data_IF_552068276024
#
_entry.id   IF_552068276024
#
_cell.length_a   1.000
_cell.length_b   1.000
_cell.length_c   1.000
_cell.angle_alpha   90.00
_cell.angle_beta   90.00
_cell.angle_gamma   90.00
#
_symmetry.space_group_name_H-M   'P 1'
#
loop_
_entity.id
_entity.type
_entity.pdbx_description
1 polymer ?
#
# COMPACT_ATOMS: atom_id res chain seq x y z
N UNK A 1 26.07 59.59 13.93
CA UNK A 1 26.25 58.54 13.73
C UNK A 1 25.43 57.80 14.27
N UNK A 2 24.92 57.17 13.44
CA UNK A 2 23.78 56.21 13.61
C UNK A 2 24.20 54.63 13.54
N UNK A 3 24.06 53.71 14.79
CA UNK A 3 24.80 52.92 14.58
C UNK A 3 23.18 51.92 13.93
N UNK A 4 23.56 51.07 12.95
CA UNK A 4 22.80 49.95 12.17
C UNK A 4 22.92 48.71 13.34
N UNK A 5 22.50 48.53 13.66
CA UNK A 5 22.59 46.70 14.52
C UNK A 5 21.84 45.98 13.09
N UNK A 6 22.61 45.17 12.48
CA UNK A 6 22.12 43.97 11.37
C UNK A 6 21.70 43.13 12.52
N UNK A 7 19.97 42.19 12.45
CA UNK A 7 19.63 41.14 13.52
C UNK A 7 19.49 39.95 12.58
N UNK A 8 20.56 39.23 12.36
CA UNK A 8 20.84 37.74 11.87
C UNK A 8 19.83 37.36 12.49
N UNK A 9 19.12 36.87 11.33
CA UNK A 9 18.00 35.85 12.05
C UNK A 9 18.10 34.19 11.76
N UNK A 10 18.59 33.21 11.81
CA UNK A 10 19.15 32.12 11.98
C UNK A 10 17.72 31.75 11.98
N UNK A 11 17.40 31.37 10.36
CA UNK A 11 16.29 30.26 10.15
C UNK A 11 16.70 28.83 10.22
N UNK A 12 16.68 28.21 11.21
CA UNK A 12 16.32 26.80 11.64
C UNK A 12 15.63 26.05 11.09
N UNK A 13 15.89 25.79 9.40
CA UNK A 13 15.32 24.71 9.38
C UNK A 13 15.08 23.25 9.63
N UNK A 14 13.66 23.15 10.19
CA UNK A 14 13.77 21.88 11.01
C UNK A 14 13.54 20.63 9.61
N UNK A 15 14.54 19.70 9.43
CA UNK A 15 14.39 18.85 8.45
C UNK A 15 13.78 17.63 8.99
N UNK A 16 12.46 17.37 9.21
CA UNK A 16 12.36 16.48 9.80
C UNK A 16 12.64 15.18 9.20
N UNK A 17 13.54 14.77 9.48
CA UNK A 17 14.20 13.38 8.93
C UNK A 17 12.90 12.35 8.60
N UNK A 18 12.72 11.38 7.41
CA UNK A 18 11.62 10.30 7.14
C UNK A 18 12.28 9.81 8.09
N UNK A 19 12.00 9.45 9.57
CA UNK A 19 11.75 8.12 9.98
C UNK A 19 11.41 6.95 9.52
N UNK A 20 12.11 6.28 8.30
CA UNK A 20 11.45 5.30 7.60
C UNK A 20 11.12 3.77 8.90
N UNK A 21 9.91 3.72 8.17
CA UNK A 21 8.78 2.70 8.92
C UNK A 21 9.77 1.35 9.50
N UNK A 22 9.57 1.22 10.57
CA UNK A 22 10.82 0.11 10.80
C UNK A 22 9.42 -1.03 10.86
N UNK A 23 10.52 -2.09 10.49
CA UNK A 23 9.27 -3.13 9.69
C UNK A 23 9.45 -4.07 11.23
N UNK A 24 9.88 -4.30 11.71
CA UNK A 24 9.95 -5.16 13.17
C UNK A 24 8.48 -4.77 13.92
N UNK A 25 8.35 -3.72 13.84
CA UNK A 25 7.20 -2.83 14.85
C UNK A 25 5.67 -3.27 13.95
N UNK A 26 5.48 -4.17 12.94
CA UNK A 26 4.48 -4.35 12.69
C UNK A 26 4.27 -5.53 12.81
N UNK A 27 2.55 -6.30 12.52
CA UNK A 27 2.58 -7.59 12.81
C UNK A 27 1.07 -8.36 11.39
N UNK A 28 1.21 -9.49 11.86
CA UNK A 28 0.98 -10.22 11.16
C UNK A 28 -1.09 -10.25 11.37
N UNK A 29 -1.17 -10.51 10.01
CA UNK A 29 -2.63 -11.17 10.26
C UNK A 29 -2.53 -12.08 9.23
N UNK A 30 -3.07 -13.64 9.49
CA UNK A 30 -2.95 -14.99 8.43
C UNK A 30 -1.32 -14.53 8.34
N UNK A 31 -0.13 -15.05 9.54
CA UNK A 31 1.36 -15.26 9.32
C UNK A 31 1.33 -16.49 8.74
N UNK A 32 2.34 -15.81 7.53
CA UNK A 32 2.55 -17.26 6.63
C UNK A 32 3.89 -18.44 7.87
N UNK A 33 3.96 -19.38 6.80
CA UNK A 33 4.86 -20.53 7.51
C UNK A 33 6.32 -20.09 7.91
N UNK A 34 6.49 -19.16 6.65
CA UNK A 34 7.93 -18.75 6.17
C UNK A 34 8.22 -17.47 5.62
N UNK A 35 8.93 -16.62 6.74
CA UNK A 35 8.84 -15.33 6.14
C UNK A 35 10.63 -14.82 7.04
N UNK A 36 10.87 -13.83 6.34
CA UNK A 36 12.33 -13.07 7.07
C UNK A 36 12.09 -11.69 7.01
N UNK A 37 12.89 -10.80 7.80
CA UNK A 37 13.06 -9.51 7.74
C UNK A 37 14.51 -9.35 7.84
N UNK A 38 15.25 -9.40 6.31
CA UNK A 38 16.54 -8.39 6.15
C UNK A 38 16.88 -7.41 5.99
N UNK A 39 17.89 -6.40 6.21
CA UNK A 39 18.11 -5.67 5.62
C UNK A 39 17.16 -4.11 5.40
N UNK A 40 16.17 -4.18 5.81
CA UNK A 40 14.57 -3.40 5.52
C UNK A 40 13.79 -4.27 4.65
N UNK A 41 14.14 -5.25 4.30
CA UNK A 41 12.92 -6.21 3.47
C UNK A 41 12.77 -7.20 4.23
N UNK A 42 11.50 -7.51 3.72
CA UNK A 42 10.51 -8.47 4.03
C UNK A 42 10.35 -9.71 2.81
N UNK A 43 10.80 -10.47 3.22
CA UNK A 43 10.47 -11.79 2.30
C UNK A 43 10.09 -13.12 2.97
N UNK A 44 8.74 -13.35 1.80
CA UNK A 44 7.93 -14.65 2.64
C UNK A 44 7.88 -15.48 1.27
N UNK A 45 7.67 -16.65 1.95
CA UNK A 45 6.92 -17.84 0.97
C UNK A 45 4.80 -17.56 1.25
N UNK A 46 4.67 -17.20 0.24
CA UNK A 46 3.11 -16.95 0.25
C UNK A 46 2.20 -18.05 0.54
N UNK A 47 1.53 -18.24 1.31
CA UNK A 47 0.66 -19.58 1.87
C UNK A 47 -0.01 -19.87 0.51
N UNK A 48 0.00 -21.10 0.50
CA UNK A 48 -1.00 -21.80 -0.57
C UNK A 48 -2.05 -21.56 -0.71
N UNK A 49 -3.06 -21.69 -1.67
CA UNK A 49 -4.38 -21.71 -1.53
C UNK A 49 -5.41 -20.53 -0.82
N UNK A 50 -4.47 -18.90 -0.57
CA UNK A 50 -5.04 -17.83 -0.02
C UNK A 50 -5.63 -16.93 -0.80
N UNK A 51 -6.57 -16.22 -0.53
CA UNK A 51 -7.10 -15.15 -0.82
C UNK A 51 -7.34 -13.47 -0.08
N UNK A 52 -8.00 -12.88 -0.67
CA UNK A 52 -8.71 -11.90 -0.24
C UNK A 52 -9.80 -11.74 -1.39
N UNK A 53 -11.13 -11.90 -1.04
CA UNK A 53 -12.31 -11.93 -2.18
C UNK A 53 -13.39 -12.08 -1.63
N UNK A 54 -14.55 -11.34 -1.65
CA UNK A 54 -15.95 -11.53 -1.13
C UNK A 54 -17.16 -11.75 -2.69
N UNK A 55 -17.69 -12.66 -2.78
CA UNK A 55 -18.77 -12.58 -3.28
C UNK A 55 -19.28 -12.30 -4.90
N UNK A 56 -18.53 -11.48 -5.37
CA UNK A 56 -18.62 -11.19 -6.71
C UNK A 56 -17.96 -11.99 -8.09
N UNK A 57 -18.43 -12.28 -8.90
CA UNK A 57 -18.62 -13.87 -9.81
C UNK A 57 -18.53 -14.76 -9.25
N UNK A 58 -17.42 -15.14 -7.93
CA UNK A 58 -17.02 -16.44 -7.68
C UNK A 58 -18.07 -17.17 -6.83
N UNK A 59 -18.98 -16.00 -5.71
CA UNK A 59 -19.77 -16.46 -5.31
C UNK A 59 -19.39 -16.52 -3.63
N UNK A 60 -17.97 -16.83 -3.46
CA UNK A 60 -17.23 -16.65 -2.20
C UNK A 60 -16.70 -16.21 -1.94
N UNK A 61 -16.11 -16.38 -0.05
CA UNK A 61 -15.82 -15.28 0.33
C UNK A 61 -14.39 -15.98 1.22
N UNK A 62 -13.15 -15.42 0.86
CA UNK A 62 -11.74 -15.74 1.88
C UNK A 62 -11.37 -14.64 2.27
N UNK A 63 -10.62 -14.43 3.14
CA UNK A 63 -9.86 -13.49 3.82
C UNK A 63 -8.53 -14.32 4.64
N UNK A 64 -8.01 -15.16 4.02
CA UNK A 64 -6.71 -15.82 4.45
C UNK A 64 -5.45 -15.28 4.07
N UNK A 65 -5.31 -14.94 3.36
CA UNK A 65 -4.03 -14.87 2.84
C UNK A 65 -3.03 -13.83 3.75
N UNK A 66 -2.13 -13.82 3.98
CA UNK A 66 -0.68 -13.04 4.65
C UNK A 66 -0.82 -11.60 4.55
N UNK A 67 -1.28 -10.89 5.61
CA UNK A 67 -1.00 -9.28 5.41
C UNK A 67 -0.09 -8.59 6.98
N UNK A 68 0.89 -8.12 6.21
CA UNK A 68 2.03 -7.74 7.42
C UNK A 68 1.25 -6.35 7.76
N UNK A 69 1.40 -5.50 8.68
CA UNK A 69 0.69 -4.27 8.97
C UNK A 69 1.17 -3.51 10.06
N UNK A 70 1.09 -1.90 10.21
CA UNK A 70 0.71 -1.81 11.45
C UNK A 70 -0.58 -0.26 11.23
N UNK A 71 -1.13 -0.09 11.89
CA UNK A 71 -2.39 0.90 11.89
C UNK A 71 -2.13 2.54 11.82
N UNK A 72 -2.76 3.17 10.66
CA UNK A 72 -2.61 4.73 11.11
C UNK A 72 -3.69 5.17 11.01
N UNK A 73 -4.01 6.31 11.08
CA UNK A 73 -5.43 7.11 11.17
C UNK A 73 -4.74 8.56 10.45
N UNK A 74 -5.64 9.50 9.64
CA UNK A 74 -5.91 10.57 9.24
C UNK A 74 -6.00 10.66 7.62
N UNK A 75 -4.90 11.25 7.16
CA UNK A 75 -4.50 11.43 5.53
C UNK A 75 -2.85 11.20 5.60
N UNK A 76 -2.68 10.25 4.73
CA UNK A 76 -1.08 9.80 4.52
C UNK A 76 -0.83 8.91 3.38
N UNK A 77 0.71 9.16 2.75
CA UNK A 77 0.92 8.38 1.71
C UNK A 77 1.89 7.14 1.99
N UNK A 78 1.60 6.33 1.24
CA UNK A 78 2.56 4.90 1.79
C UNK A 78 2.31 4.22 0.26
N UNK A 79 3.84 3.70 0.39
CA UNK A 79 4.61 3.19 -0.84
C UNK A 79 5.64 2.19 -0.14
N UNK A 80 5.50 1.03 -1.77
CA UNK A 80 6.87 0.05 -1.38
C UNK A 80 6.76 -0.40 -2.48
N UNK A 81 8.26 -0.92 -2.82
CA UNK A 81 8.75 -1.61 -3.64
C UNK A 81 8.29 -3.09 -3.80
N UNK A 82 7.62 -3.74 -4.58
CA UNK A 82 7.16 -5.25 -4.60
C UNK A 82 8.23 -5.85 -5.46
N UNK A 83 8.38 -7.29 -5.49
CA UNK A 83 9.34 -8.77 -6.46
C UNK A 83 8.46 -9.26 -5.81
N UNK A 84 8.24 -10.38 -7.10
CA UNK A 84 7.32 -11.67 -7.03
C UNK A 84 8.11 -12.69 -7.83
N UNK A 85 8.40 -13.73 -7.09
CA UNK A 85 8.20 -14.86 -8.51
C UNK A 85 7.21 -15.44 -8.41
N UNK A 86 6.11 -14.91 -9.26
CA UNK A 86 4.55 -15.73 -9.71
C UNK A 86 4.84 -16.49 -10.59
N UNK A 87 3.79 -17.94 -10.31
CA UNK A 87 4.29 -19.06 -10.77
C UNK A 87 2.58 -19.20 -11.39
N UNK A 88 1.66 -19.31 -10.73
CA UNK A 88 0.41 -19.41 -10.98
C UNK A 88 -0.62 -18.51 -11.26
N UNK A 89 -2.09 -18.69 -11.60
CA UNK A 89 -2.74 -17.47 -11.83
C UNK A 89 -3.73 -17.50 -10.86
N UNK A 90 -3.65 -16.25 -10.62
CA UNK A 90 -4.06 -14.94 -9.26
C UNK A 90 -2.88 -15.04 -8.51
N UNK A 91 -1.89 -15.94 -8.58
CA UNK A 91 -0.48 -15.14 -7.90
C UNK A 91 -0.48 -13.40 -7.90
N UNK A 92 -0.30 -13.21 -6.67
CA UNK A 92 -0.57 -11.35 -5.99
C UNK A 92 0.22 -11.23 -5.33
N UNK A 93 0.57 -9.49 -5.03
CA UNK A 93 1.18 -9.32 -4.22
C UNK A 93 1.17 -7.98 -4.08
N UNK A 94 1.21 -6.82 -3.03
CA UNK A 94 0.89 -5.76 -3.03
C UNK A 94 0.72 -4.73 -1.61
N UNK A 95 0.02 -3.45 -1.69
CA UNK A 95 -0.16 -2.92 -0.44
C UNK A 95 -1.49 -3.45 -0.61
N UNK A 96 -1.97 -3.40 0.69
CA UNK A 96 -3.30 -2.98 1.25
C UNK A 96 -3.72 -2.32 2.52
N UNK A 97 -4.69 -1.52 2.28
CA UNK A 97 -5.53 -0.33 3.09
C UNK A 97 -6.87 -1.56 3.52
N UNK A 98 -7.01 -2.03 5.12
CA UNK A 98 -7.79 -2.70 5.11
C UNK A 98 -8.43 -2.10 7.13
N UNK A 99 -9.71 -1.73 6.84
CA UNK A 99 -10.40 -1.31 7.98
C UNK A 99 -10.92 -2.69 8.62
N UNK A 100 -11.43 -3.30 7.91
CA UNK A 100 -12.18 -4.71 8.39
C UNK A 100 -12.07 -5.69 7.24
N UNK A 101 -13.06 -6.95 6.69
CA UNK A 101 -13.11 -7.65 6.20
C UNK A 101 -14.07 -7.45 5.21
N UNK A 102 -14.75 -6.56 4.92
CA UNK A 102 -16.00 -6.25 4.07
C UNK A 102 -15.49 -4.83 3.28
N UNK A 103 -14.01 -3.83 3.87
CA UNK A 103 -13.62 -2.70 3.83
C UNK A 103 -12.16 -2.59 3.64
N UNK A 104 -11.81 -2.78 2.33
CA UNK A 104 -9.99 -2.97 2.19
C UNK A 104 -10.01 -2.38 0.84
N UNK A 105 -8.75 -1.73 0.52
CA UNK A 105 -8.23 -1.95 -0.88
C UNK A 105 -6.99 -2.55 -1.02
N UNK A 106 -7.22 -3.87 -1.85
CA UNK A 106 -5.37 -4.37 -2.46
C UNK A 106 -4.81 -3.72 -4.07
N UNK A 107 -3.78 -3.62 -3.87
CA UNK A 107 -3.20 -3.11 -5.15
C UNK A 107 -1.59 -3.56 -5.44
N UNK A 108 -1.78 -4.06 -6.61
CA UNK A 108 -0.11 -4.53 -6.51
C UNK A 108 -0.13 -5.19 -8.50
N UNK A 109 0.82 -6.38 -8.00
CA UNK A 109 0.78 -6.97 -9.16
C UNK A 109 0.06 -8.14 -9.19
N UNK A 110 -0.49 -8.68 -9.67
CA UNK A 110 -1.43 -9.60 -10.23
C UNK A 110 -0.92 -10.89 -11.46
N UNK A 111 -0.70 -12.41 -11.59
CA UNK A 111 -0.36 -12.86 -12.59
C UNK A 111 -1.33 -13.36 -13.03
N UNK A 112 -2.16 -13.35 -14.41
CA UNK A 112 -3.16 -13.97 -14.57
C UNK A 112 -3.22 -14.27 -16.17
N UNK A 113 -3.26 -15.42 -16.84
CA UNK A 113 -3.10 -16.02 -18.02
C UNK A 113 -2.13 -15.98 -18.55
N UNK A 114 -0.76 -16.13 -17.88
CA UNK A 114 0.37 -15.97 -18.20
C UNK A 114 1.02 -14.39 -18.46
N UNK A 115 0.48 -13.41 -18.02
CA UNK A 115 0.78 -12.20 -17.98
C UNK A 115 0.86 -11.44 -16.39
N UNK A 116 1.55 -10.70 -16.56
CA UNK A 116 1.21 -9.81 -15.41
C UNK A 116 0.19 -8.39 -15.69
N UNK A 117 -0.45 -8.31 -14.49
CA UNK A 117 -0.92 -7.05 -14.48
C UNK A 117 -1.38 -6.24 -13.45
N UNK A 118 -0.77 -5.10 -13.30
CA UNK A 118 -1.37 -4.01 -12.15
C UNK A 118 -2.80 -4.34 -11.78
N UNK A 119 -2.79 -4.30 -10.73
CA UNK A 119 -4.45 -5.00 -9.67
C UNK A 119 -4.61 -4.17 -9.20
N UNK A 120 -6.01 -3.91 -9.21
CA UNK A 120 -6.75 -3.25 -8.26
C UNK A 120 -7.79 -3.96 -8.04
N UNK A 121 -8.30 -4.24 -6.43
CA UNK A 121 -9.54 -4.61 -6.01
C UNK A 121 -9.77 -3.67 -4.70
N UNK A 122 -11.06 -2.92 -4.95
CA UNK A 122 -11.90 -2.58 -3.71
C UNK A 122 -12.65 -3.35 -3.45
N UNK A 123 -12.83 -3.62 -2.24
CA UNK A 123 -13.95 -4.34 -1.40
C UNK A 123 -14.83 -3.76 -0.49
N UNK A 124 -16.06 -3.12 -0.55
CA UNK A 124 -17.01 -2.58 -0.24
C UNK A 124 -18.20 -3.04 -0.05
N UNK A 125 -18.54 -4.17 1.06
CA UNK A 125 -19.26 -5.61 1.18
C UNK A 125 -19.09 -6.98 -0.06
N UNK A 126 -18.62 -6.07 -1.21
CA UNK A 126 -18.25 -7.43 -2.77
C UNK A 126 -17.09 -6.80 -2.95
N UNK A 127 -15.94 -7.40 -3.99
CA UNK A 127 -15.06 -7.46 -4.09
C UNK A 127 -15.28 -6.61 -5.92
N UNK A 128 -14.56 -5.33 -5.85
CA UNK A 128 -14.93 -5.14 -7.67
C UNK A 128 -13.28 -5.17 -7.84
N UNK A 129 -12.84 -5.53 -9.06
CA UNK A 129 -11.72 -5.72 -9.51
C UNK A 129 -11.36 -5.19 -11.15
N UNK A 130 -10.36 -4.35 -10.80
CA UNK A 130 -9.43 -3.67 -12.03
C UNK A 130 -8.58 -4.37 -12.57
N UNK A 131 -7.77 -4.29 -13.76
CA UNK A 131 -6.59 -4.32 -14.21
C UNK A 131 -5.90 -3.95 -15.75
N UNK A 132 -4.92 -3.41 -15.25
CA UNK A 132 -3.68 -3.13 -16.55
C UNK A 132 -3.08 -4.22 -16.62
N UNK A 133 -3.13 -4.79 -18.22
CA UNK A 133 -1.94 -5.44 -18.61
C UNK A 133 -0.45 -4.89 -19.09
N UNK A 134 0.40 -5.59 -18.59
CA UNK A 134 1.72 -5.09 -19.00
C UNK A 134 2.27 -5.90 -19.88
N UNK A 135 2.54 -5.29 -21.31
CA UNK A 135 3.59 -6.02 -22.26
C UNK A 135 4.65 -6.55 -21.92
N UNK A 136 5.45 -5.81 -21.40
CA UNK A 136 6.59 -6.54 -20.45
C UNK A 136 6.64 -7.18 -19.18
N UNK A 137 7.13 -8.09 -18.60
CA UNK A 137 7.18 -8.31 -17.34
C UNK A 137 8.49 -7.34 -16.31
N UNK A 138 8.20 -6.27 -15.41
CA UNK A 138 9.12 -5.72 -14.90
C UNK A 138 9.94 -6.77 -13.83
N UNK A 139 11.29 -5.92 -13.45
CA UNK A 139 11.65 -6.88 -12.40
C UNK A 139 11.03 -6.52 -11.14
N UNK A 140 10.52 -5.90 -10.87
CA UNK A 140 9.99 -5.06 -9.62
C UNK A 140 9.15 -3.80 -10.55
N UNK A 141 7.92 -3.23 -9.19
CA UNK A 141 6.66 -2.76 -9.57
C UNK A 141 6.66 -1.89 -7.65
N UNK A 142 6.64 -0.56 -8.20
CA UNK A 142 6.58 0.52 -7.10
C UNK A 142 5.25 0.77 -6.87
N UNK A 143 4.62 0.61 -5.59
CA UNK A 143 2.92 0.54 -5.28
C UNK A 143 2.95 1.70 -4.35
N UNK A 144 2.16 2.71 -4.46
CA UNK A 144 1.73 3.77 -3.88
C UNK A 144 0.34 4.21 -3.63
N UNK A 145 0.26 4.55 -2.81
CA UNK A 145 -1.52 5.03 -1.73
C UNK A 145 -1.39 6.36 -1.10
N UNK A 146 -2.49 7.02 -1.87
CA UNK A 146 -2.35 8.30 -0.88
C UNK A 146 -4.04 8.31 -0.02
N UNK A 147 -3.84 8.48 0.84
CA UNK A 147 -5.05 8.62 1.40
C UNK A 147 -5.51 9.90 1.73
N UNK A 148 -6.62 10.45 1.47
CA UNK A 148 -7.18 11.75 1.62
C UNK A 148 -8.81 12.04 1.91
N UNK A 149 -9.17 12.38 3.18
CA UNK A 149 -10.73 12.25 3.47
C UNK A 149 -11.42 11.04 3.13
N UNK A 150 -12.44 10.69 2.30
CA UNK A 150 -12.91 9.39 1.91
C UNK A 150 -12.22 8.73 1.05
N UNK A 151 -11.20 9.10 0.47
CA UNK A 151 -10.93 8.52 -0.59
C UNK A 151 -9.32 7.99 -0.64
N UNK A 152 -8.67 7.06 -1.45
CA UNK A 152 -7.28 6.65 -1.67
C UNK A 152 -7.13 6.41 -3.40
N UNK A 153 -6.29 7.06 -3.65
CA UNK A 153 -5.51 7.59 -5.14
C UNK A 153 -4.20 6.26 -5.00
N UNK A 154 -4.61 5.38 -5.53
CA UNK A 154 -3.40 4.56 -6.02
C UNK A 154 -2.78 4.57 -7.43
N UNK A 155 -1.00 4.87 -7.29
CA UNK A 155 -0.67 4.76 -8.13
C UNK A 155 1.06 4.01 -8.53
N UNK A 156 1.01 3.57 -9.57
CA UNK A 156 2.28 2.23 -9.62
C UNK A 156 3.14 3.19 -10.33
N UNK A 157 4.79 2.45 -10.31
CA UNK A 157 6.18 3.30 -10.67
C UNK A 157 6.96 2.53 -11.20
N UNK A 158 7.42 2.37 -11.89
CA UNK A 158 8.95 1.39 -12.33
C UNK A 158 10.50 2.42 -11.90
N UNK A 159 10.31 3.18 -11.54
CA UNK A 159 11.43 3.62 -11.14
C UNK A 159 11.50 4.71 -10.11
N UNK A 160 10.49 4.82 -8.97
CA UNK A 160 10.17 5.31 -7.66
C UNK A 160 10.13 7.13 -8.58
N UNK A 161 10.12 7.48 -9.45
CA UNK A 161 9.87 9.12 -9.89
C UNK A 161 8.97 9.10 -10.55
N UNK A 162 8.61 8.09 -11.78
CA UNK A 162 7.12 8.79 -12.33
C UNK A 162 6.23 7.84 -11.91
N UNK A 163 4.97 8.92 -11.54
CA UNK A 163 3.75 7.68 -10.83
C UNK A 163 2.25 8.02 -11.58
N UNK A 164 2.10 6.96 -12.16
CA UNK A 164 0.40 6.61 -12.87
C UNK A 164 -0.15 6.56 -11.79
N UNK A 165 -1.38 6.70 -11.73
CA UNK A 165 -2.38 6.30 -11.48
C UNK A 165 -3.15 5.40 -11.73
N UNK A 166 -3.73 4.26 -10.93
CA UNK A 166 -4.03 3.24 -11.58
C UNK A 166 -6.27 3.50 -11.18
N UNK A 167 -6.33 3.64 -10.02
CA UNK A 167 -7.30 3.99 -9.92
C UNK A 167 -7.39 5.24 -8.92
N UNK A 168 -8.88 6.19 -8.52
CA UNK A 168 -9.07 6.65 -7.30
C UNK A 168 -10.59 5.84 -6.57
N UNK A 169 -10.27 5.31 -5.40
CA UNK A 169 -11.55 4.63 -4.57
C UNK A 169 -11.97 5.34 -3.13
N UNK A 170 -13.32 4.89 -2.95
CA UNK A 170 -13.36 4.93 -1.94
C UNK A 170 -13.25 4.32 -0.48
N UNK A 171 -12.62 4.56 0.21
CA UNK A 171 -12.46 4.22 1.92
C UNK A 171 -12.94 5.24 3.19
N UNK A 172 -13.74 4.52 3.71
CA UNK A 172 -14.37 5.56 4.70
C UNK A 172 -13.02 5.95 5.65
N UNK A 173 -14.13 7.54 5.94
CA UNK A 173 -12.97 8.44 6.97
C UNK A 173 -13.28 8.30 7.79
N UNK A 174 -12.18 8.96 8.95
CA UNK A 174 -12.65 8.94 10.37
C UNK A 174 -12.27 7.70 11.28
N UNK A 175 -11.91 6.70 10.22
CA UNK A 175 -11.84 5.08 10.78
C UNK A 175 -10.16 5.02 10.50
N UNK A 176 -9.32 4.19 11.86
CA UNK A 176 -7.90 3.93 11.70
C UNK A 176 -8.09 2.82 10.58
N UNK A 177 -6.77 2.79 9.28
CA UNK A 177 -6.75 1.49 9.06
C UNK A 177 -5.93 0.52 8.88
N UNK A 178 -5.66 -0.44 8.89
CA UNK A 178 -4.29 -1.57 8.37
C UNK A 178 -3.85 -1.01 7.32
N UNK A 179 -2.61 -0.75 7.38
CA UNK A 179 -1.72 -0.66 6.04
C UNK A 179 -0.43 -1.46 5.73
N UNK A 180 -0.28 -2.06 4.61
CA UNK A 180 0.62 -2.74 4.69
C UNK A 180 0.71 -3.69 3.58
N UNK A 181 1.69 -5.04 3.44
CA UNK A 181 2.10 -5.60 2.41
C UNK A 181 1.31 -6.93 2.54
N UNK A 182 0.44 -7.32 1.55
CA UNK A 182 -0.05 -8.96 1.42
C UNK A 182 0.32 -9.03 0.27
N UNK A 183 0.33 -10.92 0.02
CA UNK A 183 0.19 -11.19 -0.55
C UNK A 183 -0.49 -12.74 -0.79
N UNK A 184 -0.76 -13.18 -1.97
CA UNK A 184 -2.13 -14.40 -1.90
C UNK A 184 -1.65 -15.54 -3.03
N UNK A 185 -1.82 -16.78 -3.18
CA UNK A 185 -1.73 -17.83 -4.23
C UNK A 185 -3.10 -18.41 -4.31
N UNK A 186 -4.08 -18.01 -4.52
CA UNK A 186 -5.19 -18.73 -4.80
C UNK A 186 -5.68 -19.90 -5.57
N UNK A 187 -5.23 -20.19 -6.36
CA UNK A 187 -4.73 -21.22 -7.27
C UNK A 187 -3.55 -22.24 -7.22
N UNK A 188 -2.69 -21.23 -6.32
CA UNK A 188 -0.87 -22.05 -6.47
C UNK A 188 -0.92 -22.50 -5.04
N UNK A 189 0.46 -22.87 -4.95
CA UNK A 189 1.02 -23.47 -3.99
C UNK A 189 2.29 -22.46 -3.45
N UNK A 190 2.00 -21.65 -3.14
CA UNK A 190 2.54 -20.05 -3.16
C UNK A 190 3.76 -19.84 -4.10
N UNK A 191 4.41 -18.89 -4.16
CA UNK A 191 5.53 -18.10 -4.46
C UNK A 191 6.38 -17.34 -3.19
N UNK A 192 7.87 -17.12 -4.18
CA UNK A 192 8.62 -16.16 -3.30
C UNK A 192 7.79 -14.72 -3.36
N UNK A 193 7.50 -13.88 -2.20
CA UNK A 193 7.31 -12.29 -2.32
C UNK A 193 8.26 -11.73 -1.70
N UNK A 194 9.00 -10.57 -2.20
CA UNK A 194 9.76 -9.42 -1.67
C UNK A 194 8.97 -8.12 -1.13
N UNK A 195 9.22 -7.84 -0.49
CA UNK A 195 8.77 -6.16 -0.16
C UNK A 195 9.82 -5.58 0.40
N UNK A 196 10.41 -3.91 -0.11
CA UNK A 196 11.22 -3.18 0.14
C UNK A 196 11.15 -1.93 0.15
N UNK A 197 11.92 -1.18 1.06
CA UNK A 197 11.56 0.54 0.90
C UNK A 197 10.23 0.84 1.54
N UNK A 198 9.34 0.42 2.03
CA UNK A 198 8.41 0.65 3.08
C UNK A 198 8.29 2.13 3.50
N UNK A 199 7.51 2.77 3.15
CA UNK A 199 7.18 3.86 4.40
C UNK A 199 5.83 4.48 4.08
N UNK A 200 5.44 5.20 5.46
CA UNK A 200 4.26 5.80 5.37
C UNK A 200 4.39 7.08 6.22
N UNK A 201 3.82 8.23 5.09
CA UNK A 201 4.27 9.63 5.49
C UNK A 201 2.77 10.21 5.79
N UNK A 202 2.53 10.77 7.70
CA UNK A 202 1.56 11.51 7.10
C UNK A 202 1.25 12.80 6.30
N UNK A 203 0.11 13.22 6.28
CA UNK A 203 -0.18 14.23 5.54
C UNK A 203 -0.81 14.80 6.70
N UNK A 204 -0.94 16.58 5.53
CA UNK A 204 -1.54 17.91 6.67
C UNK A 204 -2.78 17.17 6.60
N UNK A 205 -3.97 17.28 7.56
CA UNK A 205 -5.38 17.04 7.68
C UNK A 205 -6.48 17.95 6.07
N UNK A 206 -6.87 17.65 5.70
CA UNK A 206 -7.46 18.46 4.34
C UNK A 206 -8.67 19.27 4.90
N UNK A 207 -9.48 18.99 6.05
CA UNK A 207 -10.44 19.29 6.19
C UNK A 207 -9.94 20.52 7.33
N UNK A 208 -8.91 20.40 7.83
CA UNK A 208 -8.37 21.49 9.09
C UNK A 208 -7.96 22.54 8.11
N UNK A 209 -7.63 22.58 6.72
CA UNK A 209 -6.80 23.01 6.60
C UNK A 209 -7.98 23.71 5.40
N UNK A 210 -9.03 23.61 4.94
CA UNK A 210 -10.35 24.35 4.26
C UNK A 210 -10.95 24.86 5.39
N UNK A 211 -10.89 24.94 6.65
CA UNK A 211 -11.59 25.58 7.72
C UNK A 211 -10.54 26.75 7.99
N UNK A 212 -9.31 26.54 8.09
CA UNK A 212 -8.58 27.59 8.13
C UNK A 212 -8.51 28.73 7.37
N UNK A 213 -8.93 28.28 5.87
CA UNK A 213 -8.71 29.39 4.87
C UNK A 213 -10.65 29.86 4.83
N UNK A 214 -11.52 29.26 5.49
CA UNK A 214 -12.66 29.54 5.27
C UNK A 214 -12.57 30.68 6.51
N UNK A 215 -12.28 31.06 7.69
CA UNK A 215 -12.27 31.72 8.82
C UNK A 215 -10.99 32.45 9.17
N UNK A 216 -10.47 33.03 8.21
CA UNK A 216 -8.90 33.89 8.14
C UNK A 216 -9.63 35.01 7.69
#
# INVERSE_FOLDING_TARGET
MKKILIRLSLLFAFFQGLKAQSLEKMTWFNEPQEWEIKDKKLTMNVTPQSDYWRISHYGFTVDDAPFYYSTYGGEFETKVKITGNYKTRFDQMGLMLRIDEQNYIKAGVEFVDGKFNLSTVVTHKTSDWSVIVLEKTPPFVWIKAVRRLDAVEIFYSFDDKEYVMMRNAYLQDNTPVKVGFMAASPDGNGFKATFENFSVKHLPDQRRLEWLKNNQ
#
